data_IF_700168499854
#
_entry.id   IF_700168499854
#
_cell.length_a   1.000
_cell.length_b   1.000
_cell.length_c   1.000
_cell.angle_alpha   90.00
_cell.angle_beta   90.00
_cell.angle_gamma   90.00
#
_symmetry.space_group_name_H-M   'P 1'
#
loop_
_entity.id
_entity.type
_entity.pdbx_description
1 polymer ?
#
# COMPACT_ATOMS: atom_id res chain seq x y z
N UNK A 1 9.37 8.55 1.78
CA UNK A 1 8.68 9.23 3.40
C UNK A 1 9.66 10.32 4.13
N UNK A 2 9.36 11.20 4.33
CA UNK A 2 9.75 12.26 5.50
C UNK A 2 9.19 12.03 7.01
N UNK A 3 9.86 12.38 7.86
CA UNK A 3 8.96 12.44 8.84
C UNK A 3 9.06 13.90 9.19
N UNK A 4 8.38 14.85 10.42
CA UNK A 4 8.42 16.15 10.66
C UNK A 4 9.58 16.88 11.17
N UNK A 5 11.00 15.67 11.44
CA UNK A 5 12.00 16.46 11.57
C UNK A 5 12.45 16.63 10.37
N UNK A 6 12.24 16.35 9.19
CA UNK A 6 13.12 16.29 8.09
C UNK A 6 13.93 14.98 7.99
N UNK A 7 13.52 13.59 8.68
CA UNK A 7 14.95 12.92 8.27
C UNK A 7 14.23 12.10 6.54
N UNK A 8 14.52 11.89 5.58
CA UNK A 8 14.58 11.47 4.39
C UNK A 8 14.39 9.38 4.42
N UNK A 9 13.44 8.84 3.99
CA UNK A 9 13.98 7.57 4.38
C UNK A 9 13.26 6.96 2.75
N UNK A 10 13.65 6.21 2.42
CA UNK A 10 13.10 5.64 0.50
C UNK A 10 13.31 4.19 0.75
N UNK A 11 12.38 3.31 -0.18
CA UNK A 11 12.39 2.00 -0.51
C UNK A 11 12.52 1.74 -1.72
N UNK A 12 13.04 0.54 -2.54
CA UNK A 12 13.03 0.11 -3.26
C UNK A 12 12.64 -1.29 -3.51
N UNK A 13 11.61 -1.94 -4.89
CA UNK A 13 11.11 -3.03 -5.05
C UNK A 13 11.46 -3.17 -6.78
N UNK A 14 11.48 -4.23 -6.87
CA UNK A 14 12.43 -4.60 -8.05
C UNK A 14 11.40 -4.48 -8.97
N UNK A 15 10.31 -4.90 -8.71
CA UNK A 15 9.19 -4.66 -10.19
C UNK A 15 8.22 -3.51 -9.56
N UNK A 16 7.75 -2.77 -10.54
CA UNK A 16 5.94 -2.29 -9.96
C UNK A 16 4.92 -2.71 -11.32
N UNK A 17 4.12 -3.00 -11.17
CA UNK A 17 2.73 -2.75 -12.19
C UNK A 17 1.68 -2.60 -11.56
N UNK A 18 0.22 -2.22 -12.26
CA UNK A 18 -0.59 -2.04 -11.82
C UNK A 18 -1.63 -2.69 -13.31
N UNK A 19 -2.66 -3.60 -12.82
CA UNK A 19 -3.46 -4.57 -14.08
C UNK A 19 -4.64 -3.10 -14.56
N UNK A 20 -5.47 -3.76 -15.13
CA UNK A 20 -6.32 -2.63 -15.95
C UNK A 20 -7.62 -2.57 -15.00
N UNK A 21 -8.63 -2.17 -15.26
CA UNK A 21 -9.49 -1.17 -14.75
C UNK A 21 -10.57 -3.15 -13.73
N UNK A 22 -10.72 -3.96 -15.39
CA UNK A 22 -11.53 -5.15 -15.56
C UNK A 22 -10.64 -6.06 -13.97
N UNK A 23 -9.63 -5.61 -13.90
CA UNK A 23 -9.19 -6.54 -12.88
C UNK A 23 -8.71 -5.84 -11.41
N UNK A 24 -9.56 -4.90 -11.24
CA UNK A 24 -9.65 -4.15 -10.51
C UNK A 24 -8.34 -3.15 -9.89
N UNK A 25 -7.67 -2.70 -10.87
CA UNK A 25 -6.04 -1.60 -10.69
C UNK A 25 -5.62 -2.71 -10.13
N UNK A 26 -5.48 -4.28 -10.19
CA UNK A 26 -4.30 -5.02 -9.45
C UNK A 26 -3.45 -4.73 -9.12
N UNK A 27 -2.45 -4.33 -7.84
CA UNK A 27 -0.93 -4.26 -8.02
C UNK A 27 -0.31 -5.97 -7.97
N UNK A 28 1.01 -5.52 -8.76
CA UNK A 28 2.33 -6.86 -8.74
C UNK A 28 3.30 -5.61 -8.26
N UNK A 29 4.13 -6.55 -7.77
CA UNK A 29 5.36 -5.71 -6.88
C UNK A 29 6.14 -7.32 -7.01
N UNK A 30 7.27 -6.82 -7.32
CA UNK A 30 8.63 -7.29 -7.25
C UNK A 30 9.10 -8.02 -5.71
N UNK A 31 9.97 -8.40 -5.04
CA UNK A 31 10.99 -8.54 -4.30
C UNK A 31 11.54 -7.08 -3.59
N UNK A 32 11.37 -6.85 -2.23
CA UNK A 32 11.96 -6.05 -1.57
C UNK A 32 13.49 -5.89 -1.96
N UNK A 33 14.19 -4.93 -2.25
CA UNK A 33 15.17 -4.91 -2.58
C UNK A 33 16.05 -4.23 -1.23
N UNK A 34 16.05 -3.20 -0.85
CA UNK A 34 16.70 -2.08 -0.30
C UNK A 34 16.00 -0.75 0.11
N UNK A 35 16.74 -0.10 0.87
CA UNK A 35 16.91 1.48 1.10
C UNK A 35 16.67 1.42 2.90
N UNK A 36 16.57 3.00 2.59
CA UNK A 36 17.16 3.33 4.20
C UNK A 36 15.84 3.36 5.11
N UNK A 37 14.29 3.04 4.51
CA UNK A 37 13.00 2.87 5.23
C UNK A 37 12.99 1.47 5.22
N UNK A 38 13.51 0.49 4.26
CA UNK A 38 13.05 -1.00 4.62
C UNK A 38 14.61 -1.24 5.82
N UNK A 39 15.55 -0.83 5.82
CA UNK A 39 16.61 -0.90 7.27
C UNK A 39 15.75 -0.85 8.39
N UNK A 40 15.28 0.33 8.44
CA UNK A 40 14.44 0.60 9.82
C UNK A 40 12.87 0.28 10.09
N UNK A 41 12.19 0.17 9.18
CA UNK A 41 10.92 -0.12 8.82
C UNK A 41 10.53 -1.59 8.30
N UNK A 42 11.30 -2.28 7.97
CA UNK A 42 11.08 -3.03 7.10
C UNK A 42 10.51 -3.13 5.75
N UNK A 43 9.85 -4.65 5.11
CA UNK A 43 9.13 -4.64 4.00
C UNK A 43 7.66 -4.71 4.44
N UNK A 44 6.93 -3.29 4.38
CA UNK A 44 5.58 -2.85 4.41
C UNK A 44 4.57 -2.97 3.07
N UNK A 45 5.19 -3.35 2.09
CA UNK A 45 4.22 -2.99 0.53
C UNK A 45 4.19 -4.72 -0.34
N UNK A 46 4.99 -5.35 0.39
CA UNK A 46 4.71 -6.59 -0.31
C UNK A 46 3.62 -7.67 -0.43
N UNK A 47 3.14 -7.01 0.71
CA UNK A 47 1.73 -7.93 1.62
C UNK A 47 1.15 -7.72 0.83
N UNK A 48 0.77 -6.28 -0.09
CA UNK A 48 -0.25 -6.03 -0.97
C UNK A 48 -0.05 -6.78 -2.26
N UNK A 49 0.83 -7.59 -2.40
CA UNK A 49 1.04 -8.07 -3.89
C UNK A 49 0.21 -9.01 -4.27
N UNK A 50 -0.94 -8.57 -5.44
CA UNK A 50 -1.73 -9.27 -5.92
C UNK A 50 -3.15 -8.68 -5.50
N UNK A 51 -3.16 -7.94 -4.54
CA UNK A 51 -4.48 -7.07 -3.73
C UNK A 51 -4.99 -6.10 -4.89
N UNK A 52 -5.78 -5.85 -5.05
CA UNK A 52 -7.02 -5.20 -5.81
C UNK A 52 -6.95 -3.50 -5.17
N UNK A 53 -7.52 -2.35 -5.73
CA UNK A 53 -7.46 -1.19 -5.42
C UNK A 53 -9.03 -1.18 -4.81
N UNK A 54 -8.74 -0.43 -3.45
CA UNK A 54 -10.46 -0.56 -2.56
C UNK A 54 -10.40 1.28 -1.96
N UNK A 55 -11.64 1.64 -2.28
CA UNK A 55 -12.34 2.80 -2.40
C UNK A 55 -13.59 2.46 -1.39
N UNK A 56 -13.72 3.66 -0.88
CA UNK A 56 -14.82 3.51 -0.17
C UNK A 56 -16.19 3.46 -0.57
N UNK A 57 -16.13 3.52 -2.57
CA UNK A 57 -17.42 2.81 -2.62
C UNK A 57 -17.11 2.04 -3.33
N UNK A 58 -15.84 1.57 -3.30
CA UNK A 58 -15.64 0.25 -4.16
C UNK A 58 -14.84 -0.96 -3.10
N UNK A 59 -15.41 -1.67 -2.63
CA UNK A 59 -14.73 -2.94 -1.98
C UNK A 59 -14.20 -3.92 -2.61
N UNK A 60 -12.71 -3.50 -2.40
CA UNK A 60 -12.17 -4.96 -3.07
C UNK A 60 -10.98 -5.88 -2.29
N UNK A 61 -11.66 -5.14 -1.14
CA UNK A 61 -10.39 -6.06 0.17
C UNK A 61 -10.25 -7.25 0.30
N UNK A 62 -9.73 -7.70 1.37
CA UNK A 62 -9.72 -9.44 2.04
C UNK A 62 -10.61 -9.13 3.39
N UNK A 63 -10.68 -8.37 3.73
CA UNK A 63 -11.09 -7.59 5.18
C UNK A 63 -12.82 -8.34 5.49
N UNK A 64 -13.55 -8.03 6.30
CA UNK A 64 -14.84 -8.50 6.51
C UNK A 64 -15.55 -6.86 6.99
N UNK A 65 -14.47 -6.03 6.64
CA UNK A 65 -15.26 -4.54 6.54
C UNK A 65 -14.61 -3.63 5.39
N UNK A 66 -14.90 -2.93 4.92
CA UNK A 66 -14.71 -2.27 4.20
C UNK A 66 -13.54 -0.92 4.83
N UNK A 67 -11.87 -1.64 4.46
CA UNK A 67 -10.66 -0.51 4.93
C UNK A 67 -10.61 0.82 4.71
N UNK A 68 -11.32 0.88 3.32
CA UNK A 68 -10.91 2.53 2.63
C UNK A 68 -12.12 3.08 3.61
N UNK A 69 -13.22 2.56 3.54
CA UNK A 69 -14.07 3.54 4.75
C UNK A 69 -13.64 3.85 6.14
N UNK A 70 -12.95 2.25 6.92
CA UNK A 70 -12.75 2.54 8.10
C UNK A 70 -11.92 3.88 8.40
N UNK A 71 -10.27 3.33 7.73
CA UNK A 71 -9.22 4.10 7.16
C UNK A 71 -9.10 5.26 6.37
N UNK A 72 -10.34 5.84 5.89
CA UNK A 72 -10.41 7.22 4.84
C UNK A 72 -9.35 6.67 4.42
N UNK A 73 -9.08 6.37 3.20
CA UNK A 73 -8.16 6.47 2.16
C UNK A 73 -8.50 5.39 1.21
N UNK A 74 -7.39 5.24 0.11
CA UNK A 74 -7.33 4.39 -0.61
C UNK A 74 -6.03 3.50 -1.20
N UNK A 75 -6.36 2.64 -1.11
CA UNK A 75 -5.30 1.61 -1.65
C UNK A 75 -5.33 0.13 -1.97
N UNK A 76 -4.21 -0.61 -2.09
CA UNK A 76 -4.68 -2.19 -2.46
C UNK A 76 -4.42 -3.28 -1.11
N UNK A 77 -5.69 -2.70 -0.26
CA UNK A 77 -6.08 -3.07 1.08
C UNK A 77 -5.78 -4.83 1.11
N UNK A 78 -5.45 -5.72 1.65
CA UNK A 78 -5.32 -6.67 2.10
C UNK A 78 -6.60 -6.93 3.48
N UNK A 79 -6.63 -7.64 4.75
CA UNK A 79 -6.94 -7.53 5.89
C UNK A 79 -6.29 -5.87 6.26
N UNK A 80 -6.87 -4.99 5.15
CA UNK A 80 -6.69 -3.20 5.53
C UNK A 80 -5.07 -3.22 5.39
N UNK A 81 -4.38 -2.56 6.03
CA UNK A 81 -3.11 -2.12 5.72
C UNK A 81 -1.84 -1.92 6.92
N UNK A 82 -0.63 -2.09 6.46
CA UNK A 82 0.67 -2.41 7.15
C UNK A 82 1.26 -0.89 6.91
N UNK A 83 0.38 -0.31 5.55
CA UNK A 83 1.11 1.07 5.44
C UNK A 83 0.07 1.64 4.78
N UNK A 84 -0.40 3.00 4.88
CA UNK A 84 -1.35 4.05 4.34
C UNK A 84 -0.97 5.19 3.78
N UNK A 85 -0.50 5.36 2.77
CA UNK A 85 0.60 6.24 2.24
C UNK A 85 -0.81 7.70 1.56
N UNK A 86 -1.61 6.82 1.52
CA UNK A 86 -2.81 7.76 1.13
C UNK A 86 -4.05 7.82 1.94
N UNK A 87 -3.94 7.84 3.52
CA UNK A 87 -4.79 8.19 4.52
C UNK A 87 -4.56 9.39 4.89
N UNK A 88 -5.61 9.62 5.49
CA UNK A 88 -5.76 11.11 6.15
C UNK A 88 -4.54 11.72 6.72
N UNK A 89 -3.75 13.11 6.14
CA UNK A 89 -2.72 13.48 7.03
C UNK A 89 -2.87 13.90 8.09
N UNK A 90 -2.49 14.01 9.56
CA UNK A 90 -2.53 14.17 10.58
C UNK A 90 -1.17 14.81 11.15
#
# INVERSE_FOLDING_TARGET
MEDFEGNKAYVYYSTFSVGPEEDGYKLQVGFFRNGRLGDVAGDSFTVYDGMKFCTSDKDQDVSGQNCAELYQGAWWYNNCHAANPNGVYS
#
